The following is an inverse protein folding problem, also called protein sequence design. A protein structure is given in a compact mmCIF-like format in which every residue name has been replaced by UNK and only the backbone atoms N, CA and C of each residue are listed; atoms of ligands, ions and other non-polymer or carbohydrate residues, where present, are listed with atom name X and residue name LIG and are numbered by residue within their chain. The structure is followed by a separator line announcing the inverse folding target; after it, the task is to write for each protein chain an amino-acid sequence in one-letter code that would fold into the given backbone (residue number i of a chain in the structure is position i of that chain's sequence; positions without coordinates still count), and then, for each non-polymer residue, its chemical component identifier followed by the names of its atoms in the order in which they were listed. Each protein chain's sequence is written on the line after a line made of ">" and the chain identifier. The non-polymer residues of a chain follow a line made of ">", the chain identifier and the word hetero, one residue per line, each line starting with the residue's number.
data_IF_333544635061
#
_entry.id   IF_333544635061
#
_cell.length_a   1.000
_cell.length_b   1.000
_cell.length_c   1.000
_cell.angle_alpha   90.00
_cell.angle_beta   90.00
_cell.angle_gamma   90.00
#
_symmetry.space_group_name_H-M   'P 1'
#
loop_
_entity.id
_entity.type
_entity.pdbx_description
1 polymer ?
#
# COMPACT_ATOMS: atom_id res chain seq x y z
N UNK A 1 -2.46 4.04 -21.52
CA UNK A 1 -2.25 6.08 -21.68
C UNK A 1 -0.91 5.78 -20.86
N UNK A 2 0.07 6.59 -21.45
CA UNK A 2 1.30 6.43 -20.94
C UNK A 2 1.66 7.30 -19.65
N UNK A 3 2.27 6.32 -18.45
CA UNK A 3 2.23 6.96 -17.05
C UNK A 3 3.98 7.49 -17.08
N UNK A 4 3.76 8.87 -17.97
CA UNK A 4 4.90 9.55 -17.62
C UNK A 4 5.50 9.75 -16.26
N UNK A 5 6.36 9.39 -15.33
CA UNK A 5 6.35 9.53 -13.88
C UNK A 5 8.12 9.31 -13.89
N UNK A 6 8.67 10.11 -13.56
CA UNK A 6 10.26 10.35 -12.88
C UNK A 6 10.50 9.07 -12.25
N UNK A 7 10.89 7.56 -12.76
CA UNK A 7 11.20 6.73 -12.01
C UNK A 7 12.64 6.52 -11.16
N UNK A 8 13.26 8.09 -11.89
CA UNK A 8 14.59 8.12 -10.72
C UNK A 8 14.39 8.97 -9.86
N UNK A 9 12.77 9.53 -9.06
CA UNK A 9 13.23 10.34 -7.58
C UNK A 9 12.32 9.94 -7.23
N UNK A 10 11.19 9.03 -7.04
CA UNK A 10 10.77 8.50 -6.09
C UNK A 10 10.85 6.90 -5.76
N UNK A 11 11.08 6.35 -4.87
CA UNK A 11 11.55 5.11 -4.54
C UNK A 11 9.85 4.30 -4.35
N UNK A 12 9.48 4.12 -5.46
CA UNK A 12 8.19 2.64 -5.26
C UNK A 12 8.32 1.47 -5.15
N UNK A 13 7.52 1.18 -3.87
CA UNK A 13 7.64 -0.04 -3.40
C UNK A 13 6.11 -0.74 -3.33
N UNK A 14 6.05 -2.25 -3.83
CA UNK A 14 4.55 -2.76 -3.70
C UNK A 14 4.43 -3.31 -2.10
N UNK A 15 2.89 -2.58 -1.82
CA UNK A 15 2.75 -2.83 -0.16
C UNK A 15 1.24 -3.64 -0.92
N UNK A 16 0.76 -4.46 0.34
CA UNK A 16 -0.31 -5.14 0.41
C UNK A 16 -1.45 -4.90 1.26
N UNK A 17 -2.79 -4.03 0.82
CA UNK A 17 -3.61 -4.06 1.50
C UNK A 17 -4.65 -5.03 1.86
N UNK A 18 -5.22 -5.45 2.98
CA UNK A 18 -6.30 -5.99 3.34
C UNK A 18 -7.32 -5.39 2.31
N UNK A 19 -8.40 -6.23 1.95
CA UNK A 19 -9.71 -5.71 1.18
C UNK A 19 -10.50 -5.79 2.34
N UNK A 20 -11.47 -5.74 2.28
CA UNK A 20 -12.96 -5.53 3.00
C UNK A 20 -14.33 -5.75 2.41
N UNK A 21 -14.79 -6.93 3.12
CA UNK A 21 -15.80 -7.33 2.79
C UNK A 21 -16.14 -8.10 1.53
N UNK A 22 -14.70 -8.81 1.41
CA UNK A 22 -14.58 -9.93 0.66
C UNK A 22 -14.77 -11.78 0.62
N UNK A 23 -15.35 -11.68 1.70
CA UNK A 23 -15.97 -12.85 2.78
C UNK A 23 -14.92 -14.19 2.75
N UNK A 24 -13.26 -13.58 2.56
CA UNK A 24 -12.41 -14.54 2.72
C UNK A 24 -10.82 -13.55 3.17
N UNK A 25 -10.31 -13.82 3.00
CA UNK A 25 -8.70 -13.00 3.38
C UNK A 25 -7.91 -12.30 2.40
N UNK A 26 -8.55 -11.88 1.79
CA UNK A 26 -7.85 -11.28 0.28
C UNK A 26 -6.67 -9.76 0.41
N UNK A 27 -6.33 -9.74 -0.23
CA UNK A 27 -5.03 -8.86 -0.84
C UNK A 27 -4.98 -8.43 -1.60
N UNK A 28 -4.87 -6.63 -1.53
CA UNK A 28 -4.39 -5.63 -3.08
C UNK A 28 -3.34 -5.87 -3.11
N UNK A 29 -2.62 -5.79 -3.85
CA UNK A 29 -1.02 -5.07 -4.11
C UNK A 29 -1.38 -3.48 -4.56
N UNK A 30 -0.47 -2.71 -4.25
CA UNK A 30 -0.65 -1.57 -4.80
C UNK A 30 0.65 -0.53 -4.31
N UNK A 31 0.84 0.74 -5.49
CA UNK A 31 2.11 1.18 -5.15
C UNK A 31 1.94 2.33 -4.39
N UNK A 32 3.14 2.29 -3.78
CA UNK A 32 3.28 3.40 -2.65
C UNK A 32 5.09 3.47 -2.31
N UNK A 33 5.09 5.00 -2.36
CA UNK A 33 6.33 5.76 -1.98
C UNK A 33 7.09 5.27 -0.78
N UNK A 34 7.99 4.94 -0.65
CA UNK A 34 8.67 5.01 0.59
C UNK A 34 9.12 5.97 1.46
N UNK A 35 8.45 6.24 2.39
CA UNK A 35 8.95 7.03 3.18
C UNK A 35 10.00 7.74 4.62
N UNK A 36 10.22 6.02 4.87
CA UNK A 36 10.65 5.33 6.17
C UNK A 36 11.17 3.91 5.81
N UNK A 37 11.95 3.73 6.58
CA UNK A 37 12.62 2.15 7.09
C UNK A 37 10.94 1.01 6.51
N UNK A 38 10.05 1.65 7.38
CA UNK A 38 8.80 0.63 7.66
C UNK A 38 7.52 1.41 7.29
N UNK A 39 7.37 2.73 6.24
CA UNK A 39 6.51 3.89 6.33
C UNK A 39 6.08 3.76 4.81
N UNK A 40 5.29 3.78 4.34
CA UNK A 40 4.46 4.39 2.87
C UNK A 40 3.54 4.69 2.82
N UNK A 41 3.63 5.41 1.97
CA UNK A 41 3.17 6.70 1.70
C UNK A 41 1.78 5.88 0.21
N UNK A 42 0.85 5.58 0.47
CA UNK A 42 0.13 5.09 -0.56
C UNK A 42 -0.10 6.11 -2.08
N UNK A 43 0.24 5.45 -3.23
CA UNK A 43 -0.04 6.28 -4.40
C UNK A 43 -0.90 5.75 -5.03
N UNK A 44 -1.31 4.44 -5.17
CA UNK A 44 -2.67 4.06 -5.77
C UNK A 44 -4.13 4.52 -5.55
N UNK A 45 -4.96 4.47 -6.29
CA UNK A 45 -6.25 4.89 -6.34
C UNK A 45 -7.12 3.62 -6.17
N UNK A 46 -7.92 3.60 -5.27
CA UNK A 46 -8.59 2.88 -4.94
C UNK A 46 -10.29 2.47 -5.83
N UNK A 47 -10.26 1.45 -6.08
CA UNK A 47 -11.16 1.10 -7.09
C UNK A 47 -12.96 1.53 -6.76
N UNK A 48 -13.58 1.88 -7.19
CA UNK A 48 -15.28 2.08 -7.29
C UNK A 48 -15.54 0.96 -6.65
N UNK A 49 -15.50 -0.35 -7.11
CA UNK A 49 -16.10 -1.76 -6.58
C UNK A 49 -14.88 -2.52 -5.53
N UNK A 50 -13.77 -1.64 -5.09
CA UNK A 50 -13.15 -2.28 -3.76
C UNK A 50 -13.20 -1.44 -2.22
N UNK A 51 -13.80 -2.36 -1.65
CA UNK A 51 -13.33 -1.34 -0.38
C UNK A 51 -11.97 -2.12 1.24
N UNK A 52 -11.39 -0.46 0.24
CA UNK A 52 -10.15 -0.74 0.67
C UNK A 52 -9.97 0.34 2.69
N UNK A 53 -9.69 -0.50 3.70
CA UNK A 53 -9.43 0.20 4.93
C UNK A 53 -8.90 2.03 5.31
N UNK A 54 -7.79 1.87 3.80
CA UNK A 54 -6.89 3.08 3.35
C UNK A 54 -6.87 3.82 2.49
N UNK A 55 -6.70 5.08 2.08
CA UNK A 55 -6.83 5.55 0.88
C UNK A 55 -5.06 6.02 0.58
N UNK A 56 -5.51 6.85 -0.81
CA UNK A 56 -4.32 7.54 -1.48
C UNK A 56 -3.64 8.47 -0.67
N UNK A 57 -2.48 8.72 -0.39
CA UNK A 57 -2.09 9.64 0.12
C UNK A 57 -1.81 9.70 1.27
N UNK A 58 -2.45 8.73 1.89
CA UNK A 58 -1.93 8.37 3.76
C UNK A 58 -0.52 7.59 3.76
N UNK A 59 -0.19 7.85 5.03
CA UNK A 59 1.17 7.23 5.23
C UNK A 59 0.73 6.02 6.22
N UNK A 60 1.31 4.60 6.08
CA UNK A 60 1.06 3.78 6.21
C UNK A 60 2.39 2.87 7.00
N UNK A 61 2.43 2.65 7.99
CA UNK A 61 3.40 1.33 9.00
C UNK A 61 2.94 -0.12 7.99
N UNK A 62 4.54 -0.64 7.81
CA UNK A 62 3.92 -2.07 6.82
C UNK A 62 4.80 -3.08 8.00
N UNK A 63 4.98 -4.52 7.82
CA UNK A 63 5.58 -5.16 8.46
C UNK A 63 6.21 -6.38 6.90
N UNK A 64 7.54 -6.88 7.12
CA UNK A 64 7.68 -8.11 6.24
C UNK A 64 6.72 -9.50 6.38
N UNK A 65 5.90 -9.32 5.66
CA UNK A 65 5.18 -11.05 5.68
C UNK A 65 5.42 -12.12 4.56
N UNK A 66 5.79 -12.97 4.73
CA UNK A 66 5.83 -14.16 3.61
C UNK A 66 4.02 -14.40 3.61
N UNK A 67 4.08 -14.56 2.73
CA UNK A 67 2.78 -15.31 2.44
C UNK A 67 2.82 -16.95 1.76
N UNK A 68 1.58 -17.49 1.01
CA UNK A 68 1.76 -18.80 1.50
C UNK A 68 2.71 -19.23 -0.31
N UNK A 69 2.87 -18.05 -1.28
CA UNK A 69 3.41 -18.42 -2.41
C UNK A 69 4.24 -16.86 -3.06
N UNK A 70 4.75 -16.14 -2.16
CA UNK A 70 5.14 -15.15 -2.37
C UNK A 70 5.51 -14.19 -0.83
N UNK A 71 6.64 -13.00 -1.19
CA UNK A 71 7.00 -12.35 -0.03
C UNK A 71 6.65 -10.53 -0.45
N UNK A 72 6.17 -9.65 1.00
CA UNK A 72 6.07 -8.46 0.61
C UNK A 72 5.58 -7.72 2.31
N UNK A 73 5.86 -6.40 1.92
CA UNK A 73 4.85 -5.60 2.70
C UNK A 73 3.22 -5.24 3.13
N UNK A 74 3.69 -6.11 4.55
CA UNK A 74 1.88 -5.88 4.47
C UNK A 74 1.61 -4.89 5.70
N UNK A 75 0.48 -3.85 5.41
CA UNK A 75 -0.03 -2.71 6.19
C UNK A 75 -0.62 -3.62 7.27
N UNK A 76 -0.07 -3.31 8.35
CA UNK A 76 -0.51 -2.91 9.78
C UNK A 76 -1.05 -1.91 10.29
N UNK A 77 -1.31 -0.47 10.41
CA UNK A 77 -1.35 0.37 10.66
C UNK A 77 -1.38 1.57 9.68
N UNK A 78 -2.25 2.70 9.98
CA UNK A 78 -2.28 3.88 9.62
C UNK A 78 -1.16 4.96 10.80
N UNK A 79 -0.27 5.53 10.05
CA UNK A 79 0.53 6.47 10.85
C UNK A 79 0.11 7.91 10.67
N UNK A 80 -0.69 8.29 11.82
CA UNK A 80 -1.21 9.30 12.47
C UNK A 80 -0.20 10.83 11.73
N UNK A 81 -0.86 11.50 11.14
CA UNK A 81 -0.41 13.24 10.82
C UNK A 81 0.22 13.85 12.19
N UNK A 82 1.79 13.56 12.44
CA UNK A 82 2.36 14.38 13.09
C UNK A 82 2.03 15.56 13.95
N UNK A 83 0.83 15.92 15.02
CA UNK A 83 0.14 16.92 15.47
C UNK A 83 1.13 18.09 15.90
#
# INVERSE_FOLDING_TARGET
>A
MSRLLLHGLVNLETIYLPLLNEGTDCWRPVEATKVGPDHFRIVSERPEDEEWPYRSGEVVRCRWRQFQDDEGWEVVAVVPPAV
#
